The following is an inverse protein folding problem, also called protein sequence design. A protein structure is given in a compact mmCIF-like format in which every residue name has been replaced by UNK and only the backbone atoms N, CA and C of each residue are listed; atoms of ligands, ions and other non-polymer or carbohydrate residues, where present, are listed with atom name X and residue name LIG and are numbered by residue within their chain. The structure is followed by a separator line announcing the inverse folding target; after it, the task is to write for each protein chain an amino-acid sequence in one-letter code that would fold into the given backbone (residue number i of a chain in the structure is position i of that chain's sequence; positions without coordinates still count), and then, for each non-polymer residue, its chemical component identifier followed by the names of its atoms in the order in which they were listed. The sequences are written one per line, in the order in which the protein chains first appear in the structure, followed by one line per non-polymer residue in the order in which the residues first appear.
data_IF_631427171184
#
_entry.id   IF_631427171184
#
_cell.length_a   1.000
_cell.length_b   1.000
_cell.length_c   1.000
_cell.angle_alpha   90.00
_cell.angle_beta   90.00
_cell.angle_gamma   90.00
#
_symmetry.space_group_name_H-M   'P 1'
#
loop_
_entity.id
_entity.type
_entity.pdbx_description
1 polymer ?
#
# COMPACT_ATOMS: atom_id res chain seq x y z
N UNK A 1 -5.68 7.61 8.50
CA UNK A 1 -4.63 6.67 7.33
C UNK A 1 -2.96 6.94 7.53
N UNK A 2 -2.41 5.76 7.77
CA UNK A 2 -1.24 5.73 7.85
C UNK A 2 -0.40 4.99 9.17
N UNK A 3 -1.82 4.40 10.39
CA UNK A 3 -1.12 4.05 11.27
C UNK A 3 -0.75 2.74 10.76
N UNK A 4 -2.11 2.09 10.28
CA UNK A 4 -1.66 0.77 9.73
C UNK A 4 -0.35 0.10 9.05
N UNK A 5 0.30 1.49 8.15
CA UNK A 5 1.60 1.41 7.69
C UNK A 5 2.59 1.13 8.46
N UNK A 6 2.42 2.39 9.72
CA UNK A 6 3.27 2.43 10.88
C UNK A 6 3.57 0.98 10.87
N UNK A 7 2.49 0.59 11.80
CA UNK A 7 2.72 -0.59 12.70
C UNK A 7 3.31 -1.92 11.55
N UNK A 8 3.16 -1.54 10.28
CA UNK A 8 3.59 -3.20 9.28
C UNK A 8 5.11 -2.83 9.44
N UNK A 9 5.27 -1.41 9.05
CA UNK A 9 6.73 -1.14 9.29
C UNK A 9 7.52 -1.55 10.49
N UNK A 10 6.53 -1.48 11.38
CA UNK A 10 7.55 -1.34 12.74
C UNK A 10 7.49 -3.04 13.08
N UNK A 11 6.71 -3.45 12.79
CA UNK A 11 6.53 -5.63 13.13
C UNK A 11 7.48 -6.30 11.89
N UNK A 12 7.88 -4.98 10.82
CA UNK A 12 8.95 -5.90 9.77
C UNK A 12 9.89 -5.94 10.67
N UNK A 13 10.69 -4.61 10.95
CA UNK A 13 12.23 -4.32 11.71
C UNK A 13 11.77 -5.00 12.82
N UNK A 14 10.82 -5.13 13.74
CA UNK A 14 10.78 -6.29 14.58
C UNK A 14 11.31 -7.62 14.44
N UNK A 15 10.69 -8.16 13.46
CA UNK A 15 10.80 -9.77 13.06
C UNK A 15 12.20 -9.69 12.83
N UNK A 16 12.89 -8.67 11.78
CA UNK A 16 14.45 -8.78 11.20
C UNK A 16 14.87 -8.54 12.02
N UNK A 17 15.03 -8.55 13.73
CA UNK A 17 15.91 -7.62 14.40
C UNK A 17 16.39 -6.79 14.14
N UNK A 18 16.39 -5.79 12.99
CA UNK A 18 16.48 -4.32 12.50
C UNK A 18 17.83 -4.94 11.49
N UNK A 19 17.76 -5.83 10.83
CA UNK A 19 18.17 -6.48 9.71
C UNK A 19 17.74 -5.81 8.22
N UNK A 20 16.35 -5.88 8.46
CA UNK A 20 15.99 -5.15 8.10
C UNK A 20 14.85 -4.04 8.59
N UNK A 21 15.02 -2.82 8.02
CA UNK A 21 14.10 -1.41 8.43
C UNK A 21 13.23 -0.94 7.67
N UNK A 22 11.97 -0.89 7.77
CA UNK A 22 11.20 0.07 7.10
C UNK A 22 10.95 1.73 7.49
N UNK A 23 11.37 2.23 6.67
CA UNK A 23 10.79 3.57 6.98
C UNK A 23 9.49 4.24 6.30
N UNK A 24 8.64 4.47 6.98
CA UNK A 24 7.39 5.25 6.66
C UNK A 24 7.80 6.40 5.92
N UNK A 25 7.27 6.76 5.07
CA UNK A 25 7.43 7.92 4.04
C UNK A 25 6.13 8.55 4.20
N UNK A 26 5.71 9.82 4.46
CA UNK A 26 4.55 10.76 4.58
C UNK A 26 4.29 10.71 3.08
N UNK A 27 3.02 11.47 2.75
CA UNK A 27 2.70 11.44 1.75
C UNK A 27 2.95 12.79 1.17
N UNK A 28 3.86 12.80 -0.39
CA UNK A 28 4.38 13.71 -0.44
C UNK A 28 6.27 14.16 -0.08
N UNK A 29 6.46 13.95 0.82
CA UNK A 29 7.95 13.27 1.53
C UNK A 29 9.05 12.78 0.55
N UNK A 30 8.48 12.18 -0.39
CA UNK A 30 9.60 11.33 -1.03
C UNK A 30 9.31 11.00 -2.36
N UNK A 31 7.79 10.87 -2.66
CA UNK A 31 7.10 10.57 -3.73
C UNK A 31 6.13 11.01 -3.96
N UNK A 32 5.35 11.89 -5.28
CA UNK A 32 4.40 12.08 -5.48
C UNK A 32 2.83 12.01 -5.02
N UNK A 33 1.81 11.99 -4.19
CA UNK A 33 1.13 10.97 -3.45
C UNK A 33 0.34 9.80 -4.94
N UNK A 34 0.17 10.32 -6.01
CA UNK A 34 -0.02 9.86 -7.26
C UNK A 34 1.09 9.21 -7.79
N UNK A 35 2.01 9.02 -7.77
CA UNK A 35 3.20 8.39 -8.36
C UNK A 35 3.76 7.57 -8.00
N UNK A 36 3.37 7.08 -6.36
CA UNK A 36 4.16 6.11 -5.81
C UNK A 36 4.06 4.51 -6.35
N UNK A 37 3.03 4.76 -6.92
CA UNK A 37 3.19 2.76 -7.71
C UNK A 37 3.72 2.51 -8.86
N UNK A 38 3.99 3.92 -10.01
CA UNK A 38 4.76 3.76 -10.64
C UNK A 38 6.21 3.75 -10.44
N UNK A 39 6.62 4.40 -9.27
CA UNK A 39 7.97 4.44 -8.82
C UNK A 39 8.57 2.85 -8.00
N UNK A 40 7.40 2.48 -7.41
CA UNK A 40 7.17 0.96 -7.00
C UNK A 40 7.73 0.35 -8.39
N UNK A 41 6.90 0.18 -9.43
CA UNK A 41 7.38 -0.34 -10.64
C UNK A 41 8.44 -0.40 -11.25
N UNK A 42 8.88 0.47 -10.83
CA UNK A 42 10.52 0.56 -11.57
C UNK A 42 11.44 1.09 -10.42
N UNK A 43 11.24 0.32 -9.11
CA UNK A 43 11.96 -0.25 -8.31
C UNK A 43 12.59 0.95 -7.66
N UNK A 44 12.50 2.24 -7.27
CA UNK A 44 12.91 3.11 -6.91
C UNK A 44 12.40 3.37 -5.63
N UNK A 45 11.11 2.66 -5.56
CA UNK A 45 10.82 2.39 -4.03
C UNK A 45 10.12 1.65 -3.97
N UNK A 46 10.49 0.63 -2.71
CA UNK A 46 10.38 -0.87 -2.41
C UNK A 46 9.29 -1.28 -2.08
N UNK A 47 8.28 -0.32 -1.49
CA UNK A 47 7.20 -1.00 -0.70
C UNK A 47 5.88 0.36 -1.18
N UNK A 48 4.68 0.08 -1.03
CA UNK A 48 3.48 1.02 -1.05
C UNK A 48 2.35 0.73 -0.34
N UNK A 49 2.20 1.59 0.47
CA UNK A 49 0.63 1.44 1.12
C UNK A 49 -0.62 2.32 0.60
N UNK A 50 -1.28 2.03 0.09
CA UNK A 50 -2.52 2.85 -0.90
C UNK A 50 -3.96 1.60 -1.19
N UNK A 51 -4.88 3.04 -0.71
CA UNK A 51 -6.26 2.12 -1.33
C UNK A 51 -6.35 2.17 -2.85
N UNK A 52 -6.59 0.91 -3.21
CA UNK A 52 -6.86 0.27 -4.55
C UNK A 52 -7.71 1.27 -5.50
N UNK A 53 -8.79 1.41 -5.04
CA UNK A 53 -9.41 2.61 -5.43
C UNK A 53 -9.30 3.82 -5.91
N UNK A 54 -8.16 4.19 -5.55
CA UNK A 54 -7.51 5.35 -5.66
C UNK A 54 -6.51 5.38 -7.34
N UNK A 55 -6.46 4.32 -7.76
CA UNK A 55 -5.80 3.73 -9.21
C UNK A 55 -6.63 2.97 -10.21
N UNK A 56 -8.08 2.86 -10.30
CA UNK A 56 -8.77 2.46 -10.88
C UNK A 56 -8.51 2.87 -12.80
N UNK A 57 -7.64 3.88 -12.83
CA UNK A 57 -6.92 4.01 -14.01
C UNK A 57 -5.97 3.29 -14.36
N UNK A 58 -5.31 3.32 -13.83
CA UNK A 58 -3.87 2.46 -13.80
C UNK A 58 -4.35 0.42 -14.52
N UNK A 59 -4.96 0.20 -14.35
CA UNK A 59 -5.90 -1.27 -14.58
C UNK A 59 -7.24 -1.60 -14.45
N UNK A 60 -7.91 -1.97 -15.16
CA UNK A 60 -9.73 -2.28 -14.74
C UNK A 60 -9.98 -3.56 -14.04
N UNK A 61 -9.08 -4.03 -13.29
CA UNK A 61 -9.05 -5.36 -12.49
C UNK A 61 -8.70 -4.53 -11.20
N UNK A 62 -8.21 -3.11 -10.65
CA UNK A 62 -7.60 -2.90 -9.48
C UNK A 62 -8.61 -2.82 -8.35
N UNK A 63 -9.93 -2.12 -9.11
CA UNK A 63 -11.07 -1.84 -7.88
C UNK A 63 -11.50 -3.55 -7.42
N UNK A 64 -11.19 -4.05 -7.90
CA UNK A 64 -12.17 -5.39 -6.87
C UNK A 64 -10.79 -6.16 -5.75
N UNK A 65 -9.53 -5.22 -5.64
CA UNK A 65 -8.61 -5.62 -4.60
C UNK A 65 -8.86 -4.60 -3.63
N UNK A 66 -9.93 -3.92 -3.80
CA UNK A 66 -10.10 -2.96 -2.52
C UNK A 66 -11.79 -2.49 -2.47
N UNK A 67 -12.65 -1.74 -2.89
CA UNK A 67 -14.10 -1.94 -2.93
C UNK A 67 -14.65 -1.67 -4.20
N UNK A 68 -15.69 -2.43 -4.42
CA UNK A 68 -16.84 -1.74 -5.81
C UNK A 68 -17.85 -1.88 -5.29
N UNK A 69 -19.30 -0.97 -6.20
CA UNK A 69 -20.46 -0.52 -5.28
C UNK A 69 -21.08 -2.09 -5.79
N UNK A 70 -21.68 -2.78 -4.68
CA UNK A 70 -22.15 -4.25 -4.46
C UNK A 70 -21.41 -5.23 -4.30
N UNK A 71 -20.19 -5.03 -4.08
CA UNK A 71 -18.92 -6.02 -4.17
C UNK A 71 -19.00 -6.60 -2.89
N UNK A 72 -17.79 -7.27 -2.17
CA UNK A 72 -17.93 -8.49 -1.31
C UNK A 72 -17.48 -7.22 0.29
N UNK A 73 -17.94 -7.86 1.56
CA UNK A 73 -17.75 -7.41 2.55
C UNK A 73 -16.62 -7.74 3.38
N UNK A 74 -15.87 -7.97 4.36
CA UNK A 74 -14.58 -8.18 4.56
C UNK A 74 -14.18 -9.35 4.87
N UNK A 75 -15.80 -9.80 5.56
CA UNK A 75 -15.17 -11.65 5.89
C UNK A 75 -15.77 -12.32 4.41
N UNK A 76 -16.52 -12.20 3.49
CA UNK A 76 -16.12 -12.37 2.38
C UNK A 76 -15.14 -12.36 1.32
N UNK A 77 -14.21 -11.46 1.47
CA UNK A 77 -13.01 -10.87 1.14
C UNK A 77 -11.68 -11.83 1.40
N UNK A 78 -11.52 -12.27 2.71
CA UNK A 78 -10.54 -13.08 2.94
C UNK A 78 -11.55 -14.80 3.41
N UNK A 79 -12.58 -15.22 2.82
CA UNK A 79 -12.90 -16.61 3.30
C UNK A 79 -11.79 -17.14 1.35
#
# INVERSE_FOLDING_TARGET
MGTGAQRLADQITATFEGRLTVKLCAEGEFVPAFKSFDEVREGKVQMLHAAPSYRTNKHPSIPFFGAVPGGLDPQEHNA
#
